data_IF_884612704267
#
_entry.id   IF_884612704267
#
_cell.length_a   1.000
_cell.length_b   1.000
_cell.length_c   1.000
_cell.angle_alpha   90.00
_cell.angle_beta   90.00
_cell.angle_gamma   90.00
#
_symmetry.space_group_name_H-M   'P 1'
#
loop_
_entity.id
_entity.type
_entity.pdbx_description
1 polymer ?
#
# COMPACT_ATOMS: atom_id res chain seq x y z
N UNK A 1 -42.10 43.89 -48.04
CA UNK A 1 -43.95 43.29 -48.52
C UNK A 1 -43.87 42.43 -46.84
N UNK A 2 -44.14 43.18 -46.01
CA UNK A 2 -45.88 43.25 -45.73
C UNK A 2 -45.81 41.69 -44.70
N UNK A 3 -45.73 42.09 -43.19
CA UNK A 3 -46.95 42.38 -42.61
C UNK A 3 -47.29 41.21 -42.43
N UNK A 4 -47.85 40.49 -40.54
CA UNK A 4 -48.49 41.41 -39.78
C UNK A 4 -48.07 40.03 -38.48
N UNK A 5 -47.92 41.15 -36.97
CA UNK A 5 -48.72 41.57 -35.63
C UNK A 5 -49.50 40.43 -34.84
N UNK A 6 -49.36 40.32 -33.70
CA UNK A 6 -50.02 40.37 -32.60
C UNK A 6 -51.31 39.57 -32.59
N UNK A 7 -51.41 39.23 -31.24
CA UNK A 7 -52.74 39.15 -30.14
C UNK A 7 -52.22 38.71 -28.90
N UNK A 8 -52.57 39.66 -27.98
CA UNK A 8 -52.33 39.16 -26.75
C UNK A 8 -53.88 39.09 -25.91
N UNK A 9 -54.02 38.29 -25.09
CA UNK A 9 -55.16 38.01 -24.58
C UNK A 9 -54.92 37.72 -22.85
N UNK A 10 -54.51 38.70 -21.76
CA UNK A 10 -55.07 38.18 -20.53
C UNK A 10 -56.46 37.74 -20.18
N UNK A 11 -56.63 36.78 -19.50
CA UNK A 11 -57.53 36.10 -18.48
C UNK A 11 -56.92 35.83 -17.12
N UNK A 12 -57.58 36.58 -16.13
CA UNK A 12 -57.15 36.27 -14.74
C UNK A 12 -58.62 35.70 -14.21
N UNK A 13 -57.92 34.58 -13.31
CA UNK A 13 -58.96 34.09 -12.37
C UNK A 13 -58.33 33.83 -10.86
N UNK A 14 -58.64 34.50 -9.92
CA UNK A 14 -58.35 33.81 -8.46
C UNK A 14 -59.04 32.40 -8.28
N UNK A 15 -58.34 31.94 -7.71
CA UNK A 15 -58.64 31.22 -5.98
C UNK A 15 -57.97 30.33 -5.52
N UNK A 16 -57.58 30.13 -4.54
CA UNK A 16 -58.09 29.05 -3.51
C UNK A 16 -55.96 28.78 -2.81
N UNK A 17 -55.59 29.57 -1.96
CA UNK A 17 -54.54 28.53 -0.98
C UNK A 17 -54.92 27.10 -0.68
N UNK A 18 -54.06 26.45 -0.95
CA UNK A 18 -54.25 25.34 0.04
C UNK A 18 -52.83 25.52 0.57
N UNK A 19 -52.42 25.45 1.91
CA UNK A 19 -51.34 25.45 2.40
C UNK A 19 -50.66 23.84 2.62
N UNK A 20 -49.59 23.72 1.26
CA UNK A 20 -48.49 22.11 1.36
C UNK A 20 -47.64 22.80 2.14
N UNK A 21 -47.62 22.17 3.27
CA UNK A 21 -46.34 22.33 4.23
C UNK A 21 -45.04 20.77 3.34
N UNK A 22 -44.14 22.06 2.36
CA UNK A 22 -43.29 21.07 1.53
C UNK A 22 -42.59 21.02 3.07
N UNK A 23 -42.34 19.91 3.58
CA UNK A 23 -41.24 18.79 4.43
C UNK A 23 -40.07 19.18 3.57
N UNK A 24 -39.45 19.46 4.27
CA UNK A 24 -37.21 19.93 3.66
C UNK A 24 -37.16 18.41 3.85
N UNK A 25 -36.94 18.19 3.15
CA UNK A 25 -36.03 16.60 3.10
C UNK A 25 -34.87 17.06 3.18
N UNK A 26 -34.26 16.82 4.36
CA UNK A 26 -32.61 17.56 4.55
C UNK A 26 -31.73 16.13 3.88
N UNK A 27 -30.96 16.58 3.44
CA UNK A 27 -29.97 15.66 2.88
C UNK A 27 -30.26 14.21 3.45
N UNK A 28 -30.36 13.36 2.73
CA UNK A 28 -30.47 11.90 2.99
C UNK A 28 -29.22 11.73 3.37
N UNK A 29 -28.98 11.15 4.80
CA UNK A 29 -27.91 10.53 5.51
C UNK A 29 -28.40 8.87 4.68
N UNK A 30 -26.57 9.09 3.56
CA UNK A 30 -26.50 7.55 3.11
C UNK A 30 -26.38 6.70 3.95
N UNK A 31 -27.31 5.93 4.87
CA UNK A 31 -27.67 4.42 5.57
C UNK A 31 -26.40 4.04 5.00
N UNK A 32 -25.33 3.70 5.69
CA UNK A 32 -24.61 3.00 5.49
C UNK A 32 -25.46 1.54 6.33
N UNK A 33 -26.39 0.91 5.68
CA UNK A 33 -26.42 -0.07 5.91
C UNK A 33 -25.20 -1.04 5.99
N UNK A 34 -24.31 -1.21 7.24
CA UNK A 34 -23.78 -2.78 7.45
C UNK A 34 -24.30 -3.88 6.86
N UNK A 35 -23.47 -4.33 5.67
CA UNK A 35 -23.79 -5.14 5.06
C UNK A 35 -23.16 -6.25 6.10
N UNK A 36 -23.76 -6.97 6.31
CA UNK A 36 -23.93 -8.37 7.55
C UNK A 36 -23.01 -9.34 6.20
N UNK A 37 -22.21 -9.82 7.41
CA UNK A 37 -21.19 -11.09 6.88
C UNK A 37 -21.82 -11.99 6.26
N UNK A 38 -21.14 -12.50 4.44
CA UNK A 38 -22.04 -13.02 3.81
C UNK A 38 -21.41 -14.48 4.56
N UNK A 39 -22.40 -15.18 4.08
CA UNK A 39 -22.11 -17.08 4.15
C UNK A 39 -22.23 -17.60 2.79
N UNK A 40 -21.38 -18.77 2.67
CA UNK A 40 -21.14 -19.64 1.11
C UNK A 40 -22.32 -19.54 0.32
N UNK A 41 -23.86 -19.53 1.18
CA UNK A 41 -25.10 -19.41 0.43
C UNK A 41 -25.31 -18.27 -0.50
N UNK A 42 -24.65 -16.94 0.03
CA UNK A 42 -24.64 -15.50 -0.47
C UNK A 42 -23.26 -15.29 -1.69
N UNK A 43 -22.14 -15.85 -1.21
CA UNK A 43 -21.37 -15.87 -2.29
C UNK A 43 -21.43 -16.77 -3.51
N UNK A 44 -22.36 -17.89 -3.61
CA UNK A 44 -22.86 -18.66 -4.28
C UNK A 44 -23.47 -18.11 -5.32
N UNK A 45 -24.42 -17.42 -4.29
CA UNK A 45 -26.08 -16.80 -5.14
C UNK A 45 -25.15 -15.45 -6.23
N UNK A 46 -24.32 -14.75 -5.60
CA UNK A 46 -23.36 -14.22 -6.19
C UNK A 46 -22.43 -14.42 -7.55
N UNK A 47 -22.18 -15.52 -7.30
CA UNK A 47 -20.85 -15.66 -8.01
C UNK A 47 -19.46 -14.71 -7.76
N UNK A 48 -19.32 -14.61 -6.54
CA UNK A 48 -18.26 -13.80 -6.29
C UNK A 48 -17.82 -14.28 -4.78
N UNK A 49 -16.82 -14.57 -4.48
CA UNK A 49 -15.68 -14.83 -3.14
C UNK A 49 -14.99 -13.47 -2.76
N UNK A 50 -15.21 -12.32 -1.91
CA UNK A 50 -14.43 -11.21 -1.65
C UNK A 50 -13.26 -11.47 -0.63
N UNK A 51 -12.35 -11.29 -0.84
CA UNK A 51 -11.03 -11.31 -0.34
C UNK A 51 -10.55 -10.34 0.17
N UNK A 52 -10.31 -9.94 1.91
CA UNK A 52 -9.46 -9.23 2.00
C UNK A 52 -8.03 -9.73 2.24
N UNK A 53 -7.12 -9.16 1.64
CA UNK A 53 -5.50 -9.84 1.19
C UNK A 53 -5.23 -8.35 2.29
N UNK A 54 -3.86 -8.48 2.88
CA UNK A 54 -2.66 -7.25 2.62
C UNK A 54 -1.86 -7.04 1.41
N UNK A 55 -1.94 -6.29 0.76
CA UNK A 55 -1.46 -5.42 -0.10
C UNK A 55 0.02 -5.44 -0.23
N UNK A 56 1.11 -6.45 -0.30
CA UNK A 56 2.19 -7.01 0.05
C UNK A 56 2.41 -8.40 -1.08
N UNK A 57 3.97 -7.85 -2.14
CA UNK A 57 4.34 -8.84 -2.74
C UNK A 57 4.63 -9.94 -2.30
N UNK A 58 4.55 -10.04 -0.63
CA UNK A 58 5.15 -11.46 -0.05
C UNK A 58 3.66 -12.52 -0.01
N UNK A 59 2.50 -11.64 0.14
CA UNK A 59 1.22 -12.26 0.57
C UNK A 59 0.62 -12.31 -0.94
N UNK A 60 -0.05 -10.91 -1.63
CA UNK A 60 -0.89 -11.10 -2.66
C UNK A 60 -0.24 -9.54 -2.99
N UNK A 61 0.30 -9.64 -4.24
CA UNK A 61 0.70 -8.63 -5.33
C UNK A 61 1.19 -9.08 -7.01
N UNK A 62 1.50 -7.59 -7.87
CA UNK A 62 2.00 -8.60 -8.98
C UNK A 62 3.23 -7.49 -8.74
N UNK A 63 4.47 -8.22 -10.12
CA UNK A 63 5.17 -7.43 -10.58
C UNK A 63 5.33 -7.46 -12.07
N UNK A 64 4.98 -6.09 -12.47
CA UNK A 64 5.29 -5.41 -14.04
C UNK A 64 3.90 -6.90 -14.87
N UNK A 65 3.02 -7.01 -14.13
CA UNK A 65 1.79 -7.42 -14.82
C UNK A 65 1.61 -8.93 -13.94
N UNK A 66 2.92 -9.41 -13.52
CA UNK A 66 2.68 -10.92 -12.98
C UNK A 66 1.79 -10.56 -11.70
N UNK A 67 0.76 -11.85 -11.52
CA UNK A 67 0.43 -11.86 -9.96
C UNK A 67 1.77 -12.57 -9.49
N UNK A 68 2.38 -12.15 -8.02
CA UNK A 68 3.00 -12.94 -6.70
C UNK A 68 2.38 -12.44 -5.82
N UNK A 69 3.27 -13.44 -4.50
CA UNK A 69 2.97 -14.09 -3.68
C UNK A 69 1.82 -15.13 -3.11
N UNK A 70 2.64 -15.80 -2.06
CA UNK A 70 1.96 -17.09 -1.62
C UNK A 70 0.53 -17.42 -1.51
N UNK A 71 -0.06 -16.34 -0.89
CA UNK A 71 -1.35 -16.07 -0.50
C UNK A 71 -2.12 -15.82 -2.00
N UNK A 72 -1.96 -15.48 -2.60
CA UNK A 72 -2.48 -15.51 -4.32
C UNK A 72 -2.52 -16.30 -4.91
N UNK A 73 -1.74 -17.60 -4.85
CA UNK A 73 -1.38 -18.91 -5.72
C UNK A 73 -2.73 -19.74 -4.82
N UNK A 74 -2.61 -19.80 -3.37
CA UNK A 74 -3.66 -20.27 -2.21
C UNK A 74 -5.15 -20.19 -2.81
N UNK A 75 -5.30 -18.81 -3.08
CA UNK A 75 -6.50 -18.20 -3.11
C UNK A 75 -7.37 -18.86 -4.52
N UNK A 76 -6.04 -18.42 -5.75
CA UNK A 76 -6.49 -19.32 -6.90
C UNK A 76 -6.69 -21.41 -6.68
N UNK A 77 -5.93 -21.48 -5.97
CA UNK A 77 -6.37 -22.92 -5.45
C UNK A 77 -7.89 -23.36 -5.04
N UNK A 78 -8.08 -22.13 -3.80
CA UNK A 78 -9.55 -22.13 -3.32
C UNK A 78 -10.42 -21.89 -4.54
N UNK A 79 -9.88 -20.92 -5.00
CA UNK A 79 -11.18 -20.77 -6.53
C UNK A 79 -11.20 -22.14 -7.61
N UNK A 80 -10.36 -22.54 -7.59
CA UNK A 80 -10.68 -24.18 -8.55
C UNK A 80 -11.11 -25.13 -7.19
N UNK A 81 -11.07 -25.12 -6.55
CA UNK A 81 -11.97 -26.37 -4.99
C UNK A 81 -13.35 -25.93 -5.15
N UNK A 82 -13.61 -24.75 -4.81
CA UNK A 82 -15.05 -24.11 -4.74
C UNK A 82 -15.97 -24.11 -6.36
N UNK A 83 -15.04 -24.43 -7.14
CA UNK A 83 -15.59 -24.35 -8.55
C UNK A 83 -15.88 -26.26 -8.67
N UNK A 84 -14.66 -27.04 -8.34
CA UNK A 84 -14.44 -28.35 -8.83
C UNK A 84 -15.87 -29.47 -9.41
N UNK A 85 -16.76 -28.57 -8.68
CA UNK A 85 -18.32 -29.53 -9.26
C UNK A 85 -19.17 -28.37 -9.78
N UNK A 86 -18.81 -27.23 -10.02
CA UNK A 86 -19.62 -26.43 -10.74
C UNK A 86 -19.64 -26.35 -12.22
N UNK A 87 -21.20 -26.25 -12.92
CA UNK A 87 -21.42 -25.87 -14.32
C UNK A 87 -20.44 -24.67 -14.71
N UNK A 88 -20.63 -24.59 -15.90
CA UNK A 88 -19.94 -23.20 -16.35
C UNK A 88 -20.16 -21.83 -16.44
N UNK A 89 -21.76 -22.19 -15.28
CA UNK A 89 -22.33 -20.26 -15.92
C UNK A 89 -22.39 -20.57 -14.25
N UNK A 90 -21.69 -20.97 -13.06
CA UNK A 90 -22.02 -20.96 -12.09
C UNK A 90 -21.10 -20.74 -11.04
N UNK A 91 -19.32 -20.27 -11.75
CA UNK A 91 -18.26 -20.43 -11.41
C UNK A 91 -18.42 -19.37 -10.56
N UNK A 92 -17.74 -19.39 -8.69
CA UNK A 92 -17.01 -18.39 -8.11
C UNK A 92 -16.05 -17.71 -8.52
N UNK A 93 -15.83 -16.40 -8.99
CA UNK A 93 -14.38 -16.01 -8.84
C UNK A 93 -14.50 -14.85 -7.18
N UNK A 94 -12.92 -15.33 -7.35
CA UNK A 94 -12.12 -15.01 -6.03
C UNK A 94 -11.97 -13.17 -6.57
N UNK A 95 -12.30 -12.37 -5.99
CA UNK A 95 -12.14 -11.14 -5.97
C UNK A 95 -10.91 -10.83 -4.85
N UNK A 96 -10.15 -9.95 -4.98
CA UNK A 96 -8.71 -9.82 -4.04
C UNK A 96 -9.74 -8.08 -4.01
N UNK A 97 -9.68 -7.82 -2.09
CA UNK A 97 -9.38 -6.94 -1.85
C UNK A 97 -8.46 -6.61 -1.15
N UNK A 98 -7.55 -5.17 -1.79
CA UNK A 98 -6.08 -4.81 -0.43
C UNK A 98 -6.63 -4.11 0.23
N UNK A 99 -6.14 -4.40 1.71
CA UNK A 99 -6.38 -3.14 2.58
C UNK A 99 -4.88 -3.05 3.43
N UNK A 100 -4.56 -2.11 4.32
CA UNK A 100 -3.66 -2.05 5.49
C UNK A 100 -3.80 -3.64 6.68
N UNK A 101 -2.96 -3.92 6.59
CA UNK A 101 -2.56 -5.14 7.51
C UNK A 101 -3.38 -4.92 9.26
N UNK A 102 -3.70 -3.86 9.63
CA UNK A 102 -4.66 -3.60 10.74
C UNK A 102 -6.17 -3.06 10.43
N UNK A 103 -5.79 -3.13 9.41
CA UNK A 103 -7.78 -2.68 8.89
C UNK A 103 -8.27 -3.77 8.63
N UNK A 104 -7.32 -5.09 8.18
CA UNK A 104 -8.22 -6.51 7.91
C UNK A 104 -9.46 -6.74 8.26
N UNK A 105 -9.42 -7.07 9.42
CA UNK A 105 -10.18 -7.17 9.99
C UNK A 105 -11.56 -6.77 10.52
N UNK A 106 -11.29 -5.45 10.65
CA UNK A 106 -12.05 -4.41 11.13
C UNK A 106 -13.05 -4.10 9.60
N UNK A 107 -12.17 -4.57 8.60
CA UNK A 107 -12.99 -4.35 7.25
C UNK A 107 -13.99 -5.70 6.95
N UNK A 108 -13.04 -6.62 7.89
CA UNK A 108 -14.34 -8.45 7.21
C UNK A 108 -15.24 -8.12 8.00
N UNK A 109 -15.30 -7.40 9.35
CA UNK A 109 -16.44 -7.34 10.71
C UNK A 109 -18.02 -6.69 9.94
N UNK A 110 -17.32 -5.00 9.00
CA UNK A 110 -18.01 -4.54 8.50
C UNK A 110 -18.69 -5.45 7.15
N UNK A 111 -18.50 -5.80 7.05
CA UNK A 111 -18.85 -6.90 5.50
C UNK A 111 -18.21 -6.48 4.15
N UNK A 112 -16.62 -5.77 4.52
CA UNK A 112 -16.38 -5.37 2.98
C UNK A 112 -16.10 -6.44 2.15
N UNK A 113 -15.48 -7.50 3.26
CA UNK A 113 -15.38 -9.16 2.43
C UNK A 113 -16.00 -10.19 3.00
N UNK A 114 -15.62 -11.08 2.78
CA UNK A 114 -16.34 -12.53 2.87
C UNK A 114 -15.00 -13.49 3.54
N UNK A 115 -13.81 -13.14 3.03
CA UNK A 115 -13.03 -13.83 3.89
C UNK A 115 -11.65 -13.02 3.93
N UNK A 116 -10.67 -13.12 5.00
CA UNK A 116 -9.72 -12.13 5.21
C UNK A 116 -8.32 -13.22 4.82
N UNK A 117 -7.12 -13.35 4.13
CA UNK A 117 -5.87 -13.58 3.87
C UNK A 117 -5.24 -12.45 4.23
N UNK A 118 -4.52 -12.77 5.43
CA UNK A 118 -3.24 -11.83 5.40
C UNK A 118 -1.93 -12.12 5.24
N UNK A 119 -1.99 -13.65 4.68
CA UNK A 119 -0.56 -14.38 4.73
C UNK A 119 0.54 -14.17 5.43
N UNK A 120 0.29 -13.49 6.86
CA UNK A 120 1.29 -13.01 8.00
C UNK A 120 0.87 -13.63 9.14
N UNK A 121 1.01 -13.31 10.39
CA UNK A 121 0.96 -13.49 11.59
C UNK A 121 0.41 -12.28 11.91
N UNK A 122 -1.06 -12.01 12.51
CA UNK A 122 -1.65 -11.26 12.93
C UNK A 122 -1.46 -10.78 14.54
N UNK A 123 -1.53 -9.62 15.26
CA UNK A 123 -1.49 -9.56 16.57
C UNK A 123 -3.23 -10.45 17.31
N UNK A 124 -2.89 -10.96 17.84
CA UNK A 124 -4.06 -11.70 18.40
C UNK A 124 -5.03 -10.86 18.99
N UNK A 125 -4.58 -9.22 19.47
CA UNK A 125 -5.80 -8.51 20.29
C UNK A 125 -6.12 -8.00 19.27
N UNK A 126 -6.35 -8.36 18.14
CA UNK A 126 -6.86 -7.97 16.74
C UNK A 126 -8.15 -8.95 16.79
N UNK A 127 -7.92 -10.10 16.94
CA UNK A 127 -8.85 -11.42 17.12
C UNK A 127 -9.99 -11.18 17.30
N UNK A 128 -10.76 -10.70 17.12
CA UNK A 128 -12.05 -10.56 18.05
C UNK A 128 -12.90 -10.54 16.66
N UNK A 129 -14.43 -11.13 17.12
CA UNK A 129 -16.13 -11.01 16.94
C UNK A 129 -15.29 -11.64 15.01
N UNK A 130 -14.67 -12.63 14.83
CA UNK A 130 -14.74 -13.04 13.58
C UNK A 130 -14.35 -14.76 13.55
N UNK A 131 -14.81 -15.52 12.41
CA UNK A 131 -14.66 -16.72 12.55
C UNK A 131 -13.03 -17.21 12.49
N UNK A 132 -12.77 -17.85 12.76
CA UNK A 132 -11.04 -18.56 12.84
C UNK A 132 -10.65 -19.72 11.71
N UNK A 133 -10.02 -19.57 10.99
CA UNK A 133 -9.83 -21.15 10.19
C UNK A 133 -8.96 -22.21 10.91
N UNK A 134 -8.75 -23.58 10.45
CA UNK A 134 -7.76 -24.45 10.58
C UNK A 134 -6.25 -23.62 9.90
N UNK A 135 -5.52 -23.96 10.63
CA UNK A 135 -4.16 -23.18 10.57
C UNK A 135 -3.54 -23.68 8.79
N UNK A 136 -3.35 -22.05 8.28
CA UNK A 136 -2.65 -22.09 6.71
C UNK A 136 -1.62 -22.28 6.61
N UNK A 137 -0.25 -21.86 7.86
CA UNK A 137 0.73 -22.36 7.92
C UNK A 137 0.63 -22.65 9.74
N UNK A 138 1.29 -23.94 9.98
CA UNK A 138 0.83 -24.62 11.91
C UNK A 138 2.68 -23.67 12.37
N UNK A 139 2.54 -23.60 13.67
CA UNK A 139 4.01 -24.04 14.55
C UNK A 139 5.00 -22.62 13.31
N UNK A 140 4.58 -21.77 13.15
CA UNK A 140 5.43 -20.47 12.73
C UNK A 140 6.21 -19.91 14.07
N UNK A 141 7.49 -19.73 13.29
CA UNK A 141 8.21 -19.53 14.94
C UNK A 141 8.52 -17.84 14.32
N UNK A 142 8.31 -16.78 14.88
CA UNK A 142 9.09 -15.35 14.52
C UNK A 142 11.02 -15.40 14.51
N UNK A 143 11.30 -15.06 13.92
CA UNK A 143 12.97 -14.57 13.64
C UNK A 143 13.55 -13.08 13.45
N UNK A 144 14.23 -13.25 13.76
CA UNK A 144 15.20 -11.92 13.92
C UNK A 144 16.21 -11.95 12.90
N UNK A 145 15.90 -10.86 11.96
CA UNK A 145 16.45 -10.23 10.92
C UNK A 145 16.84 -8.98 10.92
N UNK A 146 18.58 -9.23 10.47
CA UNK A 146 19.48 -8.14 10.46
C UNK A 146 20.05 -7.54 9.32
N UNK A 147 21.05 -7.25 9.24
CA UNK A 147 21.86 -7.07 8.09
C UNK A 147 23.41 -7.67 8.18
N UNK A 148 24.02 -8.68 7.38
CA UNK A 148 25.29 -9.26 7.14
C UNK A 148 25.95 -8.10 7.32
N UNK A 149 27.15 -8.38 7.50
CA UNK A 149 28.43 -7.22 8.21
C UNK A 149 28.18 -6.38 9.74
N UNK A 150 26.52 -6.33 10.15
CA UNK A 150 26.36 -5.70 11.65
C UNK A 150 26.65 -6.75 12.86
N UNK A 151 26.30 -6.38 13.82
CA UNK A 151 26.18 -7.73 15.04
C UNK A 151 25.44 -8.43 15.19
N UNK A 152 25.37 -9.66 14.84
CA UNK A 152 24.52 -10.47 15.17
C UNK A 152 24.37 -11.38 16.58
N UNK A 153 23.13 -12.07 16.59
CA UNK A 153 22.00 -11.79 18.04
C UNK A 153 22.19 -13.80 18.08
N UNK A 154 22.31 -14.19 19.40
CA UNK A 154 22.43 -15.49 19.81
C UNK A 154 21.38 -16.20 20.63
N UNK A 155 20.60 -14.93 21.76
CA UNK A 155 19.87 -14.98 22.69
C UNK A 155 18.61 -13.63 22.67
N UNK A 156 17.89 -13.82 22.88
CA UNK A 156 17.21 -12.73 23.15
C UNK A 156 17.59 -11.34 24.28
N UNK A 157 17.85 -11.82 25.08
CA UNK A 157 18.56 -11.17 26.19
C UNK A 157 19.83 -10.20 25.65
N UNK A 158 20.02 -10.46 24.37
CA UNK A 158 21.57 -9.35 23.68
C UNK A 158 20.21 -8.59 23.04
N UNK A 159 19.05 -8.68 22.86
CA UNK A 159 18.37 -7.30 22.36
C UNK A 159 17.89 -6.07 23.23
N UNK A 160 18.35 -6.25 24.63
CA UNK A 160 18.13 -5.29 25.40
C UNK A 160 18.46 -3.94 24.94
N UNK A 161 17.82 -3.19 25.00
CA UNK A 161 18.06 -1.68 24.42
C UNK A 161 18.16 -1.35 23.17
N UNK A 162 18.12 -2.39 22.28
CA UNK A 162 18.12 -2.21 20.74
C UNK A 162 16.48 -1.69 19.80
N UNK A 163 16.35 -1.47 18.77
CA UNK A 163 15.19 -0.68 18.30
C UNK A 163 14.74 -2.22 17.20
N UNK A 164 13.87 -2.47 17.12
CA UNK A 164 13.17 -3.48 16.46
C UNK A 164 12.12 -2.40 15.53
N UNK A 165 12.22 -2.82 13.89
CA UNK A 165 11.34 -1.97 12.79
C UNK A 165 10.22 -3.13 12.84
N UNK A 166 9.07 -2.84 12.82
CA UNK A 166 7.96 -3.73 12.66
C UNK A 166 6.57 -3.26 11.64
N UNK A 167 5.90 -4.01 11.26
CA UNK A 167 4.83 -3.78 10.49
C UNK A 167 3.47 -3.62 11.08
N UNK A 168 2.59 -2.57 11.14
CA UNK A 168 1.94 -2.30 11.92
C UNK A 168 0.85 -3.86 12.05
N UNK A 169 0.52 -3.94 12.72
CA UNK A 169 -0.47 -5.45 13.53
C UNK A 169 0.37 -6.47 13.10
N UNK A 170 1.40 -6.39 13.47
CA UNK A 170 2.49 -7.83 13.49
C UNK A 170 2.32 -8.64 14.62
N UNK A 171 1.65 -10.01 14.54
CA UNK A 171 2.18 -10.74 15.54
C UNK A 171 3.02 -10.74 16.75
N UNK A 172 4.50 -10.00 16.34
CA UNK A 172 5.46 -10.30 16.53
C UNK A 172 5.65 -8.92 18.11
N UNK A 173 4.56 -7.94 18.21
CA UNK A 173 4.38 -6.70 18.91
C UNK A 173 4.44 -7.30 20.02
N UNK A 174 3.46 -8.29 20.79
CA UNK A 174 2.79 -8.94 21.49
C UNK A 174 3.83 -9.89 22.36
N UNK A 175 4.86 -10.62 21.59
CA UNK A 175 5.79 -10.88 21.74
C UNK A 175 7.15 -10.49 22.08
N UNK A 176 7.07 -9.53 21.95
CA UNK A 176 8.28 -8.40 22.11
C UNK A 176 7.93 -7.91 23.35
N UNK A 177 6.45 -7.30 23.65
CA UNK A 177 6.06 -7.22 25.13
C UNK A 177 6.03 -8.19 26.11
N UNK A 178 6.14 -9.30 25.62
CA UNK A 178 6.27 -10.44 26.71
C UNK A 178 7.86 -10.37 27.11
N UNK A 179 8.52 -10.35 26.28
CA UNK A 179 10.37 -10.22 26.31
C UNK A 179 10.13 -9.22 27.33
N UNK A 180 9.78 -7.99 27.19
CA UNK A 180 10.36 -6.77 27.82
C UNK A 180 10.07 -6.94 29.06
N UNK A 181 8.81 -7.62 29.34
CA UNK A 181 8.34 -7.75 30.63
C UNK A 181 9.83 -8.98 31.45
N UNK A 182 9.79 -9.54 31.08
CA UNK A 182 11.30 -10.51 31.59
C UNK A 182 12.37 -9.99 31.74
N UNK A 183 12.76 -9.23 30.78
CA UNK A 183 14.10 -7.75 30.61
C UNK A 183 13.55 -7.25 32.20
N UNK A 184 12.72 -6.50 32.35
CA UNK A 184 12.57 -5.87 33.00
C UNK A 184 12.71 -6.37 34.41
N UNK A 185 12.07 -7.57 34.86
CA UNK A 185 12.32 -8.81 36.22
C UNK A 185 13.59 -8.55 36.22
N UNK A 186 14.75 -8.41 34.95
CA UNK A 186 16.08 -9.02 35.29
C UNK A 186 16.92 -7.59 35.26
N UNK A 187 16.02 -6.57 35.49
CA UNK A 187 16.44 -4.71 35.49
C UNK A 187 17.03 -4.06 34.11
N UNK A 188 16.69 -5.02 33.21
CA UNK A 188 17.48 -4.38 31.50
C UNK A 188 16.72 -3.68 30.71
N UNK A 189 16.87 -2.70 30.19
CA UNK A 189 16.37 -1.84 29.09
C UNK A 189 15.51 -2.91 27.96
N UNK A 190 14.66 -2.17 27.63
CA UNK A 190 13.46 -2.88 27.03
C UNK A 190 14.08 -2.52 25.63
N UNK A 191 13.57 -3.87 24.93
CA UNK A 191 13.48 -3.46 23.25
C UNK A 191 12.61 -2.71 22.68
N UNK A 192 12.83 -1.24 21.91
CA UNK A 192 12.16 -0.49 21.67
C UNK A 192 11.95 -0.96 20.05
N UNK A 193 10.64 -1.15 20.20
CA UNK A 193 9.74 -1.11 18.88
C UNK A 193 8.99 0.52 18.06
N UNK A 194 9.87 -0.09 17.13
CA UNK A 194 9.40 0.93 15.82
C UNK A 194 8.52 0.46 14.73
N UNK A 195 7.32 1.53 15.08
CA UNK A 195 5.88 0.83 14.09
C UNK A 195 6.22 1.58 13.01
N UNK A 196 6.43 0.95 11.94
CA UNK A 196 6.47 1.36 10.56
C UNK A 196 5.52 2.35 10.05
N UNK A 197 5.96 3.06 8.71
CA UNK A 197 4.26 3.67 8.11
C UNK A 197 3.42 2.28 7.45
N UNK A 198 2.14 2.07 7.47
CA UNK A 198 1.14 1.43 6.83
C UNK A 198 1.11 1.08 5.73
N UNK A 199 1.70 1.95 5.16
CA UNK A 199 2.11 1.61 3.62
C UNK A 199 3.38 0.65 3.02
N UNK A 200 4.19 0.27 4.21
CA UNK A 200 5.16 -0.48 4.25
C UNK A 200 5.00 -1.53 4.39
N UNK A 201 4.61 -2.60 3.53
CA UNK A 201 4.78 -4.25 3.12
C UNK A 201 5.85 -4.84 4.29
N UNK A 202 5.70 -5.90 4.36
CA UNK A 202 7.27 -6.30 5.18
C UNK A 202 8.42 -7.07 4.26
N UNK A 203 8.07 -7.30 3.15
CA UNK A 203 8.85 -7.08 1.83
C UNK A 203 10.10 -5.49 1.89
N UNK A 204 9.26 -4.53 2.23
CA UNK A 204 9.85 -3.06 2.19
C UNK A 204 10.85 -2.57 3.63
N UNK A 205 10.14 -3.30 4.97
CA UNK A 205 10.87 -3.48 6.02
C UNK A 205 12.06 -3.82 6.05
N UNK A 206 12.12 -5.37 4.59
CA UNK A 206 13.08 -6.15 4.56
C UNK A 206 14.23 -5.55 3.48
N UNK A 207 13.55 -4.73 2.77
CA UNK A 207 14.59 -4.05 1.73
C UNK A 207 15.20 -3.18 2.74
N UNK A 208 14.33 -2.53 3.38
CA UNK A 208 15.55 -1.06 4.72
C UNK A 208 16.22 -1.49 5.69
N UNK A 209 16.02 -2.72 6.10
CA UNK A 209 17.39 -3.41 6.53
C UNK A 209 17.92 -3.93 5.62
N UNK A 210 18.23 -4.33 4.33
CA UNK A 210 18.80 -4.93 3.62
C UNK A 210 19.50 -3.36 3.10
N UNK A 211 19.58 -2.59 3.26
CA UNK A 211 19.66 -1.00 3.18
C UNK A 211 20.20 -0.48 4.11
N UNK A 212 20.61 -0.74 5.48
CA UNK A 212 21.10 -0.37 6.50
C UNK A 212 19.57 0.86 7.09
N UNK A 213 18.88 1.01 6.93
CA UNK A 213 17.54 2.30 7.16
C UNK A 213 17.19 1.71 8.33
N UNK A 214 17.05 0.50 8.82
CA UNK A 214 16.82 0.02 9.49
C UNK A 214 17.56 -1.16 9.95
N UNK A 215 17.63 -1.47 11.60
CA UNK A 215 19.06 -2.21 11.65
C UNK A 215 18.47 -3.73 12.13
N UNK A 216 17.30 -4.11 12.20
CA UNK A 216 16.74 -4.74 12.96
C UNK A 216 15.20 -5.22 12.93
N UNK A 217 14.72 -6.16 11.94
CA UNK A 217 13.18 -6.54 12.33
C UNK A 217 12.57 -8.20 12.93
N UNK A 218 11.49 -8.46 12.91
CA UNK A 218 11.05 -9.71 13.09
C UNK A 218 10.06 -10.35 12.23
N UNK A 219 10.25 -11.38 11.82
CA UNK A 219 9.25 -11.81 10.49
C UNK A 219 8.91 -13.03 10.56
N UNK A 220 8.16 -14.00 9.89
CA UNK A 220 7.74 -15.25 10.11
C UNK A 220 9.03 -15.59 9.64
N UNK A 221 9.24 -17.17 9.75
CA UNK A 221 10.53 -17.82 9.22
C UNK A 221 10.07 -18.30 7.93
N UNK A 222 9.30 -18.43 7.42
CA UNK A 222 8.66 -18.68 6.01
C UNK A 222 9.26 -17.42 5.17
N UNK A 223 8.88 -16.42 5.42
CA UNK A 223 9.10 -15.09 5.31
C UNK A 223 10.36 -14.49 4.62
N UNK A 224 11.15 -14.69 6.33
CA UNK A 224 12.81 -14.34 6.57
C UNK A 224 13.38 -15.31 5.52
N UNK A 225 13.62 -16.57 5.31
CA UNK A 225 14.00 -17.65 4.80
C UNK A 225 14.13 -17.36 3.33
N UNK A 226 12.56 -16.95 2.61
CA UNK A 226 12.51 -16.85 1.44
C UNK A 226 12.73 -15.31 0.84
N UNK A 227 12.98 -14.53 1.38
CA UNK A 227 13.06 -12.96 1.08
C UNK A 227 15.06 -13.18 1.40
N UNK A 228 15.58 -13.97 2.75
CA UNK A 228 16.86 -13.89 2.01
C UNK A 228 17.65 -14.58 1.06
N UNK A 229 17.09 -15.04 0.60
CA UNK A 229 17.40 -15.48 -0.99
C UNK A 229 17.35 -14.62 -2.31
N UNK A 230 16.70 -13.63 -2.05
CA UNK A 230 16.33 -12.71 -3.07
C UNK A 230 16.89 -11.57 -2.27
N UNK A 231 17.00 -11.17 -1.50
CA UNK A 231 18.10 -10.14 -0.53
C UNK A 231 19.27 -10.76 0.31
N UNK A 232 20.61 -10.78 -0.69
CA UNK A 232 21.27 -11.43 -0.29
C UNK A 232 22.11 -10.33 0.65
N UNK A 233 21.92 -9.87 0.97
CA UNK A 233 22.89 -8.97 2.07
C UNK A 233 22.10 -8.97 3.64
N UNK A 234 21.05 -9.68 3.51
CA UNK A 234 19.71 -9.73 4.84
C UNK A 234 20.90 -11.21 5.34
N UNK A 235 20.76 -11.05 6.98
CA UNK A 235 21.16 -11.69 7.73
C UNK A 235 19.99 -12.53 8.76
N UNK A 236 19.81 -13.54 8.87
CA UNK A 236 18.83 -14.33 9.45
C UNK A 236 19.30 -15.51 10.82
N UNK A 237 18.53 -14.49 11.72
CA UNK A 237 19.24 -14.90 13.15
C UNK A 237 18.66 -15.93 13.68
N UNK A 238 18.43 -17.13 12.99
CA UNK A 238 17.74 -18.61 13.08
C UNK A 238 17.82 -18.94 14.75
N UNK A 239 19.09 -18.51 15.56
CA UNK A 239 19.01 -19.14 16.95
C UNK A 239 18.30 -18.20 18.13
N UNK A 240 17.45 -16.84 17.67
CA UNK A 240 17.02 -16.03 18.36
C UNK A 240 15.37 -15.92 17.92
N UNK A 241 14.40 -16.79 18.62
CA UNK A 241 12.98 -17.23 18.35
C UNK A 241 12.42 -16.03 19.48
N UNK A 242 11.84 -15.10 18.72
CA UNK A 242 10.73 -14.38 19.18
C UNK A 242 9.86 -14.83 19.85
N UNK A 243 9.30 -15.33 20.67
CA UNK A 243 8.41 -15.63 21.64
C UNK A 243 7.64 -17.13 21.22
N UNK A 244 6.85 -17.54 21.49
CA UNK A 244 6.45 -18.74 20.58
C UNK A 244 5.89 -19.21 19.62
N UNK A 245 6.12 -20.29 18.51
CA UNK A 245 5.55 -20.68 17.55
C UNK A 245 3.89 -20.15 17.23
N UNK A 246 3.47 -19.57 16.28
CA UNK A 246 2.42 -19.35 15.97
C UNK A 246 1.77 -20.01 14.90
N UNK A 247 0.10 -19.92 14.96
CA UNK A 247 -0.54 -20.64 13.55
C UNK A 247 -0.92 -18.97 12.55
N UNK A 248 -0.33 -19.20 11.31
CA UNK A 248 -0.89 -18.36 9.99
C UNK A 248 -2.54 -18.97 10.22
N UNK A 249 -3.28 -18.43 9.95
CA UNK A 249 -4.62 -18.58 9.72
C UNK A 249 -5.90 -17.27 8.43
N UNK A 250 -6.92 -18.07 8.79
CA UNK A 250 -7.47 -17.26 7.00
C UNK A 250 -8.75 -17.00 8.22
N UNK A 251 -9.81 -16.18 7.79
CA UNK A 251 -10.62 -15.23 9.07
C UNK A 251 -11.80 -15.23 8.08
N UNK A 252 -12.90 -15.11 8.96
CA UNK A 252 -14.31 -15.17 8.07
C UNK A 252 -15.28 -14.33 8.92
N UNK A 253 -16.21 -13.77 8.43
CA UNK A 253 -17.19 -13.25 9.29
C UNK A 253 -17.89 -14.07 10.53
N UNK A 254 -18.21 -13.49 11.41
CA UNK A 254 -18.80 -14.06 12.67
C UNK A 254 -19.81 -15.30 12.61
N UNK A 255 -20.48 -15.06 11.80
CA UNK A 255 -21.79 -16.22 11.40
C UNK A 255 -21.99 -17.07 10.44
N UNK A 256 -20.28 -16.91 9.47
CA UNK A 256 -20.13 -17.39 8.48
C UNK A 256 -19.77 -18.75 8.27
N UNK A 257 -20.46 -19.95 8.89
CA UNK A 257 -20.19 -20.63 9.28
C UNK A 257 -19.66 -22.11 8.18
N UNK A 258 -20.68 -22.02 7.59
CA UNK A 258 -20.68 -23.09 6.26
C UNK A 258 -19.39 -22.60 5.13
N UNK A 259 -18.79 -21.23 5.00
CA UNK A 259 -17.91 -20.88 3.95
C UNK A 259 -16.75 -21.15 5.57
N UNK A 260 -16.82 -21.00 6.47
CA UNK A 260 -15.76 -21.57 7.23
C UNK A 260 -15.27 -22.74 7.35
N UNK A 261 -16.03 -23.67 7.28
CA UNK A 261 -15.86 -25.45 7.27
C UNK A 261 -15.65 -25.84 5.95
N UNK A 262 -15.97 -24.60 4.91
CA UNK A 262 -15.74 -24.89 3.30
C UNK A 262 -14.19 -24.35 3.37
N UNK A 263 -13.83 -23.34 3.85
CA UNK A 263 -12.19 -23.50 4.20
C UNK A 263 -11.70 -24.18 4.55
N UNK A 264 -11.95 -24.72 5.98
CA UNK A 264 -11.34 -25.34 6.50
C UNK A 264 -11.44 -27.12 5.64
N UNK A 265 -12.16 -27.40 5.06
CA UNK A 265 -11.91 -28.53 4.50
C UNK A 265 -11.22 -28.41 3.03
N UNK A 266 -10.72 -27.35 2.50
CA UNK A 266 -10.24 -26.61 1.66
C UNK A 266 -8.66 -26.94 1.85
N UNK A 267 -8.33 -26.43 3.26
CA UNK A 267 -6.86 -26.33 3.88
C UNK A 267 -6.52 -27.64 4.44
N UNK A 268 -7.37 -28.26 4.97
CA UNK A 268 -6.75 -29.67 5.18
C UNK A 268 -6.46 -30.67 4.06
N UNK A 269 -7.27 -30.37 2.73
CA UNK A 269 -6.01 -30.91 1.43
C UNK A 269 -5.54 -30.33 0.87
N UNK A 270 -5.22 -29.16 0.92
CA UNK A 270 -3.93 -27.95 0.39
C UNK A 270 -2.52 -28.82 0.37
N UNK A 271 -1.75 -29.04 -0.53
CA UNK A 271 -0.79 -28.79 -0.38
C UNK A 271 -0.38 -28.28 -1.40
N UNK A 272 0.71 -27.16 -0.90
CA UNK A 272 1.40 -26.18 -1.60
C UNK A 272 2.65 -26.79 -2.67
N UNK A 273 2.64 -26.51 -3.73
CA UNK A 273 3.54 -26.88 -4.67
C UNK A 273 4.80 -26.74 -4.21
N UNK A 274 5.78 -28.07 -4.87
CA UNK A 274 6.83 -28.35 -4.10
C UNK A 274 7.95 -27.19 -4.89
N UNK A 275 7.67 -26.45 -5.75
CA UNK A 275 8.29 -25.46 -6.48
C UNK A 275 7.97 -23.84 -6.24
N UNK A 276 6.99 -23.77 -5.28
CA UNK A 276 6.76 -22.34 -5.19
C UNK A 276 7.34 -21.22 -4.61
N UNK A 277 8.77 -21.65 -4.01
CA UNK A 277 9.46 -20.91 -3.56
C UNK A 277 10.50 -20.49 -4.66
N UNK A 278 10.66 -21.45 -5.56
CA UNK A 278 11.96 -21.36 -6.28
C UNK A 278 11.20 -20.85 -7.70
N UNK A 279 10.01 -20.57 -7.74
CA UNK A 279 9.27 -19.78 -8.82
C UNK A 279 8.99 -18.18 -8.39
N UNK A 280 8.33 -17.86 -6.88
CA UNK A 280 8.82 -16.83 -6.34
C UNK A 280 10.15 -16.08 -6.51
N UNK A 281 11.26 -16.56 -6.37
CA UNK A 281 12.59 -16.15 -6.29
C UNK A 281 13.21 -16.00 -7.80
N UNK A 282 12.63 -16.85 -8.94
CA UNK A 282 12.79 -16.50 -10.43
C UNK A 282 12.34 -15.37 -10.99
N UNK A 283 10.72 -15.27 -10.51
CA UNK A 283 10.18 -13.87 -10.27
C UNK A 283 11.01 -13.00 -10.07
N UNK A 284 11.32 -12.94 -8.68
CA UNK A 284 11.83 -11.77 -7.99
C UNK A 284 13.03 -11.61 -8.96
N UNK A 285 13.95 -12.33 -9.07
CA UNK A 285 15.38 -12.22 -8.95
C UNK A 285 15.49 -11.82 -11.07
N UNK A 286 14.27 -11.66 -11.70
CA UNK A 286 14.37 -11.58 -13.30
C UNK A 286 13.33 -9.92 -13.16
N UNK A 287 12.71 -9.71 -12.39
CA UNK A 287 11.78 -9.01 -13.01
C UNK A 287 11.77 -7.40 -12.05
N UNK A 288 12.12 -7.82 -10.28
CA UNK A 288 12.48 -6.68 -8.94
C UNK A 288 13.95 -6.63 -9.12
N UNK A 289 14.21 -5.28 -9.13
CA UNK A 289 15.54 -4.69 -8.33
C UNK A 289 15.22 -4.03 -7.30
N UNK A 290 15.60 -4.57 -6.35
CA UNK A 290 16.02 -3.79 -4.92
C UNK A 290 16.99 -2.59 -4.85
N UNK A 291 16.69 -1.70 -4.78
CA UNK A 291 17.32 -0.38 -5.24
C UNK A 291 17.48 0.57 -3.42
N UNK A 292 18.52 0.70 -3.34
CA UNK A 292 19.19 1.39 -2.20
C UNK A 292 19.04 2.98 -2.46
N UNK A 293 18.18 3.32 -1.74
CA UNK A 293 18.25 5.11 -1.97
C UNK A 293 19.67 5.89 -1.09
N UNK A 294 19.93 5.72 -0.23
CA UNK A 294 21.07 4.92 0.84
C UNK A 294 22.36 4.77 0.64
N UNK A 295 22.65 4.06 -0.36
CA UNK A 295 23.91 3.50 -0.66
C UNK A 295 24.91 4.83 -1.24
N UNK A 296 25.85 4.04 -1.50
CA UNK A 296 26.98 4.90 -1.10
C UNK A 296 26.74 5.97 -2.52
N UNK A 297 26.83 5.25 -3.66
CA UNK A 297 26.91 5.83 -5.28
C UNK A 297 25.43 7.05 -4.87
N UNK A 298 24.46 6.22 -5.17
CA UNK A 298 23.06 7.17 -4.59
C UNK A 298 23.18 8.73 -3.51
N UNK A 299 24.15 8.09 -2.94
CA UNK A 299 23.72 9.17 -1.84
C UNK A 299 24.53 10.60 -1.87
N UNK A 300 26.13 10.32 -2.96
CA UNK A 300 27.11 10.95 -4.01
C UNK A 300 26.06 11.80 -5.04
N UNK A 301 25.55 10.88 -5.96
CA UNK A 301 23.89 11.55 -6.63
C UNK A 301 22.93 12.72 -6.12
N UNK A 302 23.02 11.95 -4.61
CA UNK A 302 21.55 13.09 -4.29
C UNK A 302 22.49 14.40 -3.78
N UNK A 303 23.19 14.41 -3.16
CA UNK A 303 24.35 15.57 -2.25
C UNK A 303 24.58 16.21 -4.09
N UNK A 304 24.81 15.90 -5.03
CA UNK A 304 25.45 16.16 -6.40
C UNK A 304 24.10 17.28 -6.10
N UNK A 305 22.84 16.73 -6.14
CA UNK A 305 21.56 17.59 -6.86
C UNK A 305 20.84 18.27 -5.63
N UNK A 306 21.18 17.92 -4.39
CA UNK A 306 20.04 18.74 -3.04
C UNK A 306 20.00 19.45 -3.39
N UNK A 307 20.89 20.86 -3.72
CA UNK A 307 21.14 22.44 -3.60
C UNK A 307 19.42 23.02 -4.72
N UNK A 308 19.82 21.77 -5.86
CA UNK A 308 18.53 22.12 -7.51
C UNK A 308 17.52 21.69 -6.17
N UNK A 309 17.29 20.88 -5.37
CA UNK A 309 15.96 20.20 -5.35
C UNK A 309 15.69 21.08 -4.59
N UNK A 310 16.14 21.31 -3.25
CA UNK A 310 15.98 22.35 -2.02
C UNK A 310 15.50 24.23 -2.48
N UNK A 311 16.21 24.37 -3.30
CA UNK A 311 15.98 25.50 -4.33
C UNK A 311 14.50 25.40 -4.70
N UNK A 312 14.18 24.33 -5.68
CA UNK A 312 12.65 24.78 -6.41
C UNK A 312 11.73 23.94 -5.27
N UNK A 313 11.99 22.97 -4.24
CA UNK A 313 11.26 22.79 -3.27
C UNK A 313 10.75 23.53 -2.33
N UNK A 314 11.71 24.79 -2.08
CA UNK A 314 11.13 25.46 -1.63
C UNK A 314 10.61 26.79 -2.14
N UNK A 315 10.78 26.89 -3.32
CA UNK A 315 10.00 27.66 -4.26
C UNK A 315 8.75 27.30 -4.47
N UNK A 316 8.10 26.46 -4.40
CA UNK A 316 6.68 25.49 -4.52
C UNK A 316 6.58 24.96 -4.04
N UNK A 317 6.76 25.05 -2.32
CA UNK A 317 6.28 24.80 -0.74
C UNK A 317 6.03 23.06 -1.18
N UNK A 318 7.23 22.81 -1.98
CA UNK A 318 7.23 20.97 -1.71
C UNK A 318 8.38 20.22 -1.24
N UNK A 319 8.21 20.00 0.02
CA UNK A 319 9.57 19.04 0.29
C UNK A 319 10.38 18.58 -0.58
N UNK A 320 11.75 18.89 -0.37
CA UNK A 320 12.66 18.45 -1.39
C UNK A 320 12.88 17.11 -1.14
N UNK A 321 12.51 16.69 -0.09
CA UNK A 321 12.61 14.80 -0.19
C UNK A 321 11.63 13.97 -0.91
N UNK A 322 10.83 14.72 -1.07
CA UNK A 322 9.46 14.39 -2.17
C UNK A 322 10.16 14.35 -3.60
N UNK A 323 10.76 16.25 -3.96
CA UNK A 323 11.13 15.58 -5.33
C UNK A 323 12.62 14.64 -5.07
N UNK A 324 13.68 14.69 -4.50
CA UNK A 324 14.84 13.68 -4.19
C UNK A 324 13.98 12.36 -4.38
N UNK A 325 12.64 11.75 -3.60
CA UNK A 325 12.35 10.41 -3.69
C UNK A 325 11.71 10.25 -5.26
N UNK A 326 10.77 10.99 -5.78
CA UNK A 326 10.65 11.53 -6.91
C UNK A 326 11.92 11.15 -8.33
N UNK A 327 12.51 11.90 -7.93
CA UNK A 327 14.10 11.71 -8.75
C UNK A 327 14.49 10.49 -8.79
N UNK A 328 14.42 10.01 -7.87
CA UNK A 328 14.89 8.24 -7.18
C UNK A 328 14.29 7.68 -8.60
N UNK A 329 13.19 7.58 -8.06
CA UNK A 329 11.99 6.27 -9.04
C UNK A 329 12.35 6.87 -10.57
N UNK A 330 12.05 8.10 -10.68
CA UNK A 330 12.18 8.27 -11.99
C UNK A 330 13.39 7.79 -13.26
N UNK A 331 14.62 8.13 -12.47
CA UNK A 331 16.06 8.05 -13.12
C UNK A 331 17.35 7.68 -12.12
N UNK A 332 16.30 7.28 -10.87
CA UNK A 332 17.71 6.67 -9.73
C UNK A 332 18.88 7.78 -9.91
N UNK A 333 18.50 9.25 -10.06
CA UNK A 333 19.10 10.62 -9.83
C UNK A 333 20.07 10.66 -10.59
N UNK A 334 19.78 10.18 -12.01
CA UNK A 334 20.42 10.32 -13.28
C UNK A 334 20.36 11.75 -14.39
N UNK A 335 21.11 12.69 -14.07
CA UNK A 335 20.27 13.54 -14.75
C UNK A 335 20.14 13.36 -16.45
N UNK A 336 21.11 12.27 -16.77
CA UNK A 336 21.20 11.97 -18.36
C UNK A 336 20.74 10.65 -18.82
N UNK A 337 19.29 10.47 -17.90
CA UNK A 337 18.52 9.83 -18.19
C UNK A 337 17.40 9.90 -19.05
N UNK A 338 16.90 8.89 -20.31
CA UNK A 338 15.61 9.38 -21.25
C UNK A 338 15.15 8.27 -20.88
N UNK A 339 13.79 8.78 -20.81
CA UNK A 339 12.61 7.76 -20.87
C UNK A 339 11.37 7.90 -22.38
N UNK A 340 10.20 7.44 -22.06
CA UNK A 340 9.60 7.06 -23.29
C UNK A 340 8.66 8.61 -23.30
N UNK A 341 8.27 8.67 -24.60
CA UNK A 341 7.16 10.39 -24.90
C UNK A 341 8.04 11.40 -25.01
N UNK A 342 9.33 11.54 -24.98
CA UNK A 342 10.65 12.51 -25.02
C UNK A 342 10.71 12.58 -23.17
N UNK A 343 10.45 11.89 -21.89
CA UNK A 343 10.70 12.30 -21.04
C UNK A 343 12.31 12.12 -20.53
N UNK A 344 12.83 13.45 -19.90
CA UNK A 344 14.22 12.96 -19.97
C UNK A 344 14.56 13.61 -18.42
N UNK A 345 15.68 13.66 -18.36
CA UNK A 345 16.39 13.91 -17.31
C UNK A 345 16.38 13.79 -15.84
N UNK A 346 16.66 14.27 -14.59
CA UNK A 346 16.88 13.93 -13.39
C UNK A 346 15.12 12.58 -13.09
N UNK A 347 14.32 13.85 -13.16
CA UNK A 347 12.52 14.18 -12.94
C UNK A 347 11.96 13.26 -13.87
N UNK A 348 12.35 12.54 -15.10
CA UNK A 348 11.60 12.50 -16.54
C UNK A 348 10.65 13.42 -16.83
N UNK A 349 10.93 15.21 -17.07
CA UNK A 349 9.65 15.21 -17.28
C UNK A 349 9.28 15.59 -19.04
N UNK A 350 8.23 15.82 -19.42
CA UNK A 350 8.29 15.47 -21.00
C UNK A 350 8.33 16.91 -21.19
N UNK A 351 8.43 17.33 -22.55
CA UNK A 351 8.96 19.00 -23.15
C UNK A 351 7.03 19.32 -23.02
N UNK A 352 6.39 18.82 -23.33
CA UNK A 352 4.69 19.22 -23.03
C UNK A 352 4.09 19.80 -21.34
N UNK A 353 4.26 19.18 -20.10
CA UNK A 353 4.27 19.47 -19.04
C UNK A 353 5.31 20.20 -18.59
N UNK A 354 7.00 20.44 -19.08
CA UNK A 354 8.04 21.73 -18.84
C UNK A 354 6.99 23.03 -19.65
N UNK A 355 6.69 22.78 -20.84
CA UNK A 355 5.92 23.87 -21.42
C UNK A 355 4.20 24.41 -20.84
N UNK A 356 3.67 23.37 -19.77
CA UNK A 356 2.27 24.00 -19.42
C UNK A 356 3.11 25.03 -17.86
N UNK A 357 4.01 24.70 -17.76
CA UNK A 357 4.42 25.68 -16.60
C UNK A 357 5.81 26.62 -17.04
N UNK A 358 5.47 27.05 -18.57
CA UNK A 358 6.64 28.23 -19.04
C UNK A 358 8.24 27.86 -19.00
N UNK A 359 8.80 26.66 -18.78
CA UNK A 359 10.23 26.17 -18.63
C UNK A 359 10.43 25.61 -20.09
N UNK A 360 11.40 26.37 -21.33
CA UNK A 360 11.93 25.68 -22.37
C UNK A 360 12.64 25.38 -22.05
N UNK A 361 14.10 25.28 -21.14
CA UNK A 361 15.00 24.71 -21.03
C UNK A 361 15.29 23.59 -19.64
N UNK A 362 15.01 21.97 -20.46
CA UNK A 362 14.75 20.97 -19.33
C UNK A 362 15.84 20.15 -19.28
N UNK A 363 17.01 20.83 -20.18
CA UNK A 363 17.80 19.83 -20.80
C UNK A 363 19.17 20.02 -19.72
N UNK A 364 19.41 20.76 -18.85
CA UNK A 364 20.18 20.96 -17.43
C UNK A 364 19.22 20.88 -16.48
N UNK A 365 19.76 20.20 -15.03
CA UNK A 365 19.17 19.74 -14.07
C UNK A 365 18.21 20.93 -13.21
N UNK A 366 19.04 22.10 -13.15
CA UNK A 366 18.25 23.33 -12.87
C UNK A 366 16.89 23.42 -13.50
N UNK A 367 16.88 23.18 -14.68
CA UNK A 367 15.34 23.26 -15.36
C UNK A 367 14.83 22.30 -15.12
N UNK A 368 15.24 21.46 -15.22
CA UNK A 368 14.64 19.92 -15.58
C UNK A 368 13.99 19.93 -13.83
N UNK A 369 14.58 20.58 -12.89
CA UNK A 369 14.07 20.21 -11.41
C UNK A 369 13.03 21.49 -11.24
N UNK A 370 13.13 22.78 -12.03
CA UNK A 370 11.87 23.82 -11.73
C UNK A 370 10.96 23.31 -12.71
N UNK A 371 10.78 22.77 -13.78
CA UNK A 371 10.14 22.44 -14.47
C UNK A 371 8.81 21.27 -13.70
N UNK A 372 9.58 19.93 -12.98
CA UNK A 372 9.07 19.45 -12.68
C UNK A 372 8.46 19.77 -11.30
N UNK A 373 8.98 20.56 -10.51
CA UNK A 373 8.65 21.34 -9.07
C UNK A 373 7.17 22.12 -9.30
N UNK A 374 7.45 22.98 -10.76
CA UNK A 374 6.46 23.76 -10.70
C UNK A 374 4.95 23.02 -11.33
N UNK A 375 5.07 21.82 -12.23
CA UNK A 375 4.29 20.89 -12.46
C UNK A 375 3.74 20.54 -11.72
N UNK A 376 4.40 19.84 -10.28
CA UNK A 376 3.95 19.27 -9.38
C UNK A 376 2.94 20.09 -8.30
N UNK A 377 3.75 21.43 -8.43
CA UNK A 377 2.52 22.48 -7.40
C UNK A 377 1.07 22.62 -8.76
N UNK A 378 1.60 22.93 -9.75
CA UNK A 378 0.48 23.32 -10.70
C UNK A 378 -0.98 22.19 -10.65
N UNK A 379 -0.31 20.92 -10.85
CA UNK A 379 -1.16 19.99 -10.02
C UNK A 379 -2.05 20.29 -9.06
N UNK A 380 -1.42 20.27 -7.71
CA UNK A 380 -1.74 20.42 -6.55
C UNK A 380 -2.72 21.21 -6.40
N UNK A 381 -1.94 22.62 -6.84
CA UNK A 381 -3.22 24.01 -6.51
C UNK A 381 -4.45 23.87 -7.56
N UNK A 382 -4.06 23.29 -8.45
CA UNK A 382 -5.74 23.05 -9.50
C UNK A 382 -6.24 21.67 -9.28
N UNK A 383 -5.85 20.91 -8.91
CA UNK A 383 -6.78 19.24 -9.05
C UNK A 383 -7.06 18.99 -7.42
N UNK A 384 -5.64 19.48 -6.26
CA UNK A 384 -5.71 19.06 -4.96
C UNK A 384 -5.90 19.57 -3.94
N UNK A 385 -6.23 21.38 -4.35
CA UNK A 385 -6.22 22.37 -3.21
C UNK A 385 -7.33 22.08 -2.02
N UNK A 386 -8.23 20.72 -2.11
CA UNK A 386 -9.10 20.83 -1.27
C UNK A 386 -8.56 21.15 0.51
N UNK A 387 -8.95 21.31 1.52
CA UNK A 387 -8.39 21.22 3.19
C UNK A 387 -9.03 20.19 3.49
N UNK A 388 -9.72 19.28 2.96
CA UNK A 388 -9.95 17.79 3.86
C UNK A 388 -8.82 16.81 3.12
N UNK A 389 -7.94 16.93 2.65
CA UNK A 389 -6.44 16.76 1.82
C UNK A 389 -5.73 17.12 2.94
N UNK A 390 -4.83 15.86 3.89
CA UNK A 390 -3.99 16.07 4.32
C UNK A 390 -2.58 15.83 3.55
N UNK A 391 -1.46 16.32 4.36
CA UNK A 391 -0.58 17.09 3.00
C UNK A 391 -0.07 15.25 2.35
N UNK A 392 0.00 14.26 3.06
CA UNK A 392 0.71 13.20 2.88
C UNK A 392 -0.24 12.44 1.32
N UNK A 393 -1.97 12.45 1.89
CA UNK A 393 -2.79 11.64 0.85
C UNK A 393 -2.37 12.74 -0.30
N UNK A 394 -2.13 14.24 -0.39
CA UNK A 394 -2.57 15.30 -1.38
C UNK A 394 -1.25 14.94 -2.06
N UNK A 395 -0.06 14.37 -1.28
CA UNK A 395 1.56 14.16 -2.31
C UNK A 395 1.42 12.73 -2.79
N UNK A 396 0.72 11.92 -2.74
CA UNK A 396 0.20 10.68 -3.31
C UNK A 396 -0.79 11.08 -4.65
N UNK A 397 -1.58 11.70 -4.47
CA UNK A 397 -2.53 12.54 -5.02
C UNK A 397 -2.09 12.94 -6.76
N UNK A 398 -1.23 13.74 -6.13
CA UNK A 398 -0.21 14.51 -6.86
C UNK A 398 0.94 14.28 -7.62
N UNK A 399 1.48 12.58 -6.84
CA UNK A 399 2.39 11.81 -8.01
C UNK A 399 1.54 10.73 -8.40
N UNK A 400 0.40 10.32 -8.23
CA UNK A 400 -0.53 9.78 -9.05
C UNK A 400 -1.03 10.26 -10.68
N UNK A 401 -0.89 11.54 -10.12
CA UNK A 401 -1.75 12.67 -11.48
C UNK A 401 -0.39 13.11 -12.20
N UNK A 402 0.44 13.03 -11.88
CA UNK A 402 2.15 13.21 -12.57
C UNK A 402 2.45 11.55 -13.57
N UNK A 403 1.94 11.12 -13.09
CA UNK A 403 2.39 9.74 -13.65
C UNK A 403 1.12 9.22 -14.71
N UNK A 404 -0.07 9.48 -14.51
CA UNK A 404 -1.28 9.20 -15.39
C UNK A 404 -2.03 10.75 -15.78
N UNK A 405 -1.93 11.52 -15.42
CA UNK A 405 -2.50 12.96 -15.59
C UNK A 405 -3.61 12.93 -15.05
N UNK A 406 -3.87 14.41 -14.36
CA UNK A 406 -4.43 15.00 -13.34
C UNK A 406 -6.32 14.13 -13.28
N UNK A 407 -6.49 14.90 -14.35
CA UNK A 407 -8.07 14.47 -14.90
C UNK A 407 -8.45 13.12 -14.78
N UNK A 408 -7.43 12.06 -14.97
CA UNK A 408 -7.79 10.32 -14.63
C UNK A 408 -7.80 9.94 -13.58
N UNK A 409 -6.79 10.91 -12.70
CA UNK A 409 -7.03 10.76 -11.25
C UNK A 409 -7.88 11.49 -10.19
N UNK A 410 -8.62 12.56 -11.08
CA UNK A 410 -9.99 13.25 -10.35
C UNK A 410 -11.04 12.35 -10.74
N UNK A 411 -11.02 11.43 -12.06
CA UNK A 411 -12.58 10.57 -12.47
C UNK A 411 -12.17 9.29 -11.55
N UNK A 412 -10.79 9.07 -11.20
CA UNK A 412 -11.10 7.65 -10.21
C UNK A 412 -11.04 8.03 -8.87
N UNK A 413 -10.82 9.42 -7.97
CA UNK A 413 -11.04 10.00 -6.90
C UNK A 413 -12.84 9.90 -7.12
N UNK A 414 -13.77 10.67 -7.61
CA UNK A 414 -15.25 10.55 -7.79
C UNK A 414 -15.79 9.04 -8.17
N UNK A 415 -15.53 7.80 -8.65
CA UNK A 415 -15.67 6.45 -8.64
C UNK A 415 -15.08 5.97 -7.48
N UNK A 416 -14.49 6.40 -6.58
CA UNK A 416 -14.32 5.85 -5.41
C UNK A 416 -15.51 6.31 -4.36
N UNK A 417 -15.61 7.46 -4.67
CA UNK A 417 -16.77 7.97 -3.70
C UNK A 417 -17.81 7.57 -3.87
N UNK A 418 -18.12 6.84 -5.70
CA UNK A 418 -19.24 6.39 -5.87
C UNK A 418 -19.55 5.37 -5.78
N UNK A 419 -18.45 4.50 -5.01
CA UNK A 419 -18.25 3.08 -4.83
C UNK A 419 -18.30 3.08 -3.13
N UNK A 420 -18.46 4.26 -2.61
CA UNK A 420 -18.41 4.50 -1.18
C UNK A 420 -16.91 4.42 -0.44
N UNK A 421 -15.84 4.60 -0.96
CA UNK A 421 -14.16 4.48 -0.50
C UNK A 421 -14.29 6.02 -0.42
N UNK A 422 -13.33 6.17 0.71
CA UNK A 422 -13.15 7.51 0.98
C UNK A 422 -12.15 8.15 -0.23
N UNK A 423 -12.47 8.80 -1.44
CA UNK A 423 -11.99 9.77 -2.46
C UNK A 423 -11.23 10.87 -2.14
N UNK A 424 -10.93 10.75 -0.96
CA UNK A 424 -9.88 11.66 -0.08
C UNK A 424 -8.47 10.98 0.21
N UNK A 425 -8.58 9.97 0.35
CA UNK A 425 -7.57 8.41 0.19
C UNK A 425 -6.80 8.02 -0.60
N UNK A 426 -5.84 8.38 -1.13
CA UNK A 426 -5.10 7.53 -2.38
C UNK A 426 -5.35 5.96 -1.49
N UNK A 427 -4.49 5.71 -0.64
CA UNK A 427 -3.80 4.59 -0.13
C UNK A 427 -4.83 3.44 0.22
N UNK A 428 -5.13 2.42 0.01
CA UNK A 428 -6.08 1.64 0.45
C UNK A 428 -7.40 1.94 -0.05
N UNK A 429 -7.54 3.16 -0.71
CA UNK A 429 -8.79 3.26 -1.04
C UNK A 429 -8.99 4.00 -2.89
N UNK A 430 -8.41 5.43 -3.29
CA UNK A 430 -8.37 5.66 -4.58
C UNK A 430 -7.73 4.63 -5.56
N UNK A 431 -6.56 4.17 -4.64
CA UNK A 431 -5.57 3.39 -5.50
C UNK A 431 -6.15 1.73 -6.21
N UNK A 432 -7.18 1.42 -5.44
CA UNK A 432 -8.20 0.32 -5.83
C UNK A 432 -9.07 0.52 -7.46
N UNK A 433 -9.26 1.59 -7.31
CA UNK A 433 -9.87 1.91 -8.55
C UNK A 433 -8.78 1.88 -10.12
N UNK A 434 -7.30 2.58 -9.48
CA UNK A 434 -6.43 2.56 -10.53
C UNK A 434 -5.96 1.16 -10.46
N UNK A 435 -5.88 0.23 -9.79
CA UNK A 435 -5.39 -0.98 -9.93
C UNK A 435 -6.99 -1.76 -10.96
N UNK A 436 -8.11 -1.35 -10.69
CA UNK A 436 -9.38 -1.86 -11.11
C UNK A 436 -8.86 -1.49 -12.84
N UNK A 437 -8.88 -0.22 -13.29
CA UNK A 437 -8.54 0.48 -14.57
C UNK A 437 -7.60 0.38 -15.35
N UNK A 438 -6.56 0.59 -14.77
CA UNK A 438 -5.22 0.85 -15.30
C UNK A 438 -3.76 -0.16 -14.98
N UNK A 439 -4.38 -1.32 -13.41
CA UNK A 439 -3.43 -2.23 -13.25
C UNK A 439 -2.76 -1.25 -12.30
N UNK A 440 -1.51 -2.53 -11.68
CA UNK A 440 -0.55 -2.27 -11.08
C UNK A 440 0.85 -0.89 -10.87
N UNK A 441 0.47 -0.64 -12.36
CA UNK A 441 1.94 0.35 -12.20
C UNK A 441 1.84 1.49 -11.50
N UNK A 442 0.48 1.85 -12.13
CA UNK A 442 0.90 3.81 -11.29
C UNK A 442 0.78 3.62 -9.38
N UNK A 443 0.01 2.22 -9.23
CA UNK A 443 -0.13 1.97 -7.71
C UNK A 443 1.68 1.43 -7.24
N UNK A 444 2.10 1.10 -7.78
CA UNK A 444 3.53 0.94 -7.79
C UNK A 444 4.81 1.88 -7.74
N UNK A 445 4.06 2.58 -8.52
CA UNK A 445 5.02 4.09 -8.39
C UNK A 445 4.71 4.66 -7.43
N UNK A 446 3.57 5.12 -6.82
CA UNK A 446 3.34 6.03 -6.07
C UNK A 446 4.11 5.05 -4.35
N UNK A 447 3.65 4.17 -4.20
CA UNK A 447 4.21 3.18 -3.38
C UNK A 447 5.65 3.37 -3.63
N UNK A 448 6.60 3.38 -4.35
CA UNK A 448 7.72 3.25 -4.20
C UNK A 448 7.94 4.79 -4.33
N UNK A 449 7.68 5.84 -4.74
CA UNK A 449 8.18 7.16 -4.25
C UNK A 449 7.89 7.54 -2.79
N UNK A 450 6.61 7.03 -2.03
CA UNK A 450 6.63 6.95 -0.40
C UNK A 450 7.87 6.50 0.06
N UNK A 451 8.20 4.91 -0.61
CA UNK A 451 8.77 4.41 0.50
C UNK A 451 10.16 5.31 0.63
N UNK A 452 10.75 5.41 -0.67
CA UNK A 452 11.71 6.43 -0.62
C UNK A 452 11.61 7.71 -0.29
N UNK A 453 10.78 8.78 -0.04
CA UNK A 453 10.46 9.54 0.89
C UNK A 453 10.61 8.88 2.52
N UNK A 454 9.90 7.97 2.77
CA UNK A 454 10.05 7.56 4.14
C UNK A 454 11.84 7.17 4.36
N UNK A 455 12.02 6.69 3.26
CA UNK A 455 13.44 6.03 3.70
C UNK A 455 14.69 7.64 3.42
N UNK A 456 14.07 8.52 3.05
CA UNK A 456 15.08 10.01 2.98
C UNK A 456 14.73 10.61 3.57
N UNK A 457 13.35 10.68 4.19
CA UNK A 457 12.78 11.35 5.64
C UNK A 457 13.10 11.14 7.23
N UNK A 458 13.45 9.76 7.19
CA UNK A 458 14.50 8.84 8.36
C UNK A 458 15.65 9.57 8.52
N UNK A 459 16.50 9.61 7.40
CA UNK A 459 17.98 10.05 7.01
C UNK A 459 18.01 11.53 7.08
N UNK A 460 17.23 12.71 7.33
CA UNK A 460 17.19 14.00 7.12
C UNK A 460 18.15 14.75 7.67
N UNK A 461 17.99 14.24 8.75
CA UNK A 461 19.22 15.11 9.92
C UNK A 461 20.45 14.82 9.29
N UNK A 462 21.03 13.71 8.61
CA UNK A 462 21.98 12.96 8.09
C UNK A 462 22.36 13.48 6.85
N UNK A 463 21.44 13.44 5.81
CA UNK A 463 20.93 14.08 4.49
C UNK A 463 21.38 16.29 4.29
N UNK A 464 20.73 16.65 5.62
CA UNK A 464 20.85 18.23 5.82
C UNK A 464 22.21 18.28 6.53
N UNK A 465 22.78 17.95 7.28
CA UNK A 465 23.72 18.09 8.11
C UNK A 465 25.43 18.31 7.05
N UNK A 466 25.38 17.76 5.97
CA UNK A 466 26.65 17.63 5.12
C UNK A 466 26.70 19.22 4.61
N UNK A 467 25.76 19.95 4.28
CA UNK A 467 25.63 21.21 3.73
C UNK A 467 26.99 22.40 4.49
N UNK A 468 27.37 21.81 5.62
CA UNK A 468 28.03 22.97 6.44
C UNK A 468 29.63 22.66 6.43
N UNK A 469 30.21 22.31 5.74
CA UNK A 469 31.45 22.02 5.65
C UNK A 469 31.88 22.68 4.28
#
# INVERSE_FOLDING_TARGET
>A
MQRFLLIVSLMFSLLMAAAAHAAVSGPAQASSTSKLPRDLAQVRSSKVLRVLVNQSRNSSGEIKGEPVGIEYHRLRALEHFLNGRERQGDLIQVKLIPRAKEQLLGALQRGEGDLAAPGELLDPAQVSGVGVSAPVLDNVPLLLVGRKGERSFSRVEQLSGRTIALTTASGAGPAIQAINQQLALRKRAPIKVEWVDPTLAVEDVLEMVQAGIYHLTVVERPIALRWARVMPRLRVDSKVLIGQPQAVRWYVGREADQLLATVDRFLAGYRAPENQDAAFERIYRRQYRVHNPLARQERQRLQAVRGVLQKHGEAQQIDWLNLAALAFKESTLNPAARGVGGAHGLMQITPSAAQRVGVSNTANVDGNVQASARYLALIRRKFFASPQLNERERMAFVLAAYNLGPERVQAMRAEARRRGLNGNQWFFQTERIAMEQVGMGPVNFVNSVNKYFLAFNRERASLERVARR
#
